data_IF_896325493802
#
_entry.id   IF_896325493802
#
_cell.length_a   1.000
_cell.length_b   1.000
_cell.length_c   1.000
_cell.angle_alpha   90.00
_cell.angle_beta   90.00
_cell.angle_gamma   90.00
#
_symmetry.space_group_name_H-M   'P 1'
#
loop_
_entity.id
_entity.type
_entity.pdbx_description
1 polymer ?
#
# COMPACT_ATOMS: atom_id res chain seq x y z
N UNK A 1 -4.30 14.42 -7.17
CA UNK A 1 -5.61 14.58 -7.88
C UNK A 1 -6.85 14.16 -7.80
N UNK A 2 -7.83 14.77 -8.63
CA UNK A 2 -9.00 14.71 -8.22
C UNK A 2 -10.10 13.29 -8.42
N UNK A 3 -9.16 12.71 -9.62
CA UNK A 3 -9.48 10.93 -9.53
C UNK A 3 -8.13 10.26 -9.66
N UNK A 4 -7.74 10.29 -8.91
CA UNK A 4 -6.63 8.87 -8.78
C UNK A 4 -6.61 7.50 -9.66
N UNK A 5 -6.16 7.91 -11.02
CA UNK A 5 -6.45 7.10 -11.66
C UNK A 5 -6.48 5.64 -11.35
N UNK A 6 -5.32 5.30 -10.16
CA UNK A 6 -5.21 4.55 -9.73
C UNK A 6 -6.07 3.39 -8.67
N UNK A 7 -6.83 4.44 -7.70
CA UNK A 7 -7.75 4.35 -7.34
C UNK A 7 -8.88 3.75 -7.53
N UNK A 8 -9.05 4.29 -8.88
CA UNK A 8 -10.52 4.39 -9.42
C UNK A 8 -10.32 2.75 -10.06
N UNK A 9 -9.13 1.95 -10.24
CA UNK A 9 -8.84 0.89 -11.14
C UNK A 9 -9.11 -0.31 -9.64
N UNK A 10 -7.98 0.34 -8.79
CA UNK A 10 -8.36 -0.35 -7.40
C UNK A 10 -10.25 -0.80 -7.30
N UNK A 11 -10.89 0.30 -7.02
CA UNK A 11 -11.91 0.00 -6.82
C UNK A 11 -13.46 -0.90 -8.32
N UNK A 12 -12.44 -0.87 -8.96
CA UNK A 12 -13.05 -1.46 -10.53
C UNK A 12 -12.74 -2.69 -10.07
N UNK A 13 -11.63 -3.48 -8.92
CA UNK A 13 -10.82 -4.50 -9.46
C UNK A 13 -10.13 -5.26 -10.06
N UNK A 14 -9.59 -3.88 -11.30
CA UNK A 14 -8.19 -4.13 -11.94
C UNK A 14 -7.28 -4.57 -11.76
N UNK A 15 -6.96 -4.07 -10.24
CA UNK A 15 -5.58 -4.55 -9.47
C UNK A 15 -5.95 -5.57 -8.10
N UNK A 16 -6.64 -6.95 -8.36
CA UNK A 16 -6.36 -7.60 -7.13
C UNK A 16 -4.79 -7.86 -6.42
N UNK A 17 -4.13 -7.86 -7.19
CA UNK A 17 -2.60 -7.75 -6.39
C UNK A 17 -2.77 -7.29 -5.26
N UNK A 18 -2.90 -5.91 -5.54
CA UNK A 18 -2.39 -5.46 -4.96
C UNK A 18 -3.67 -4.75 -3.68
N UNK A 19 -4.61 -5.35 -3.51
CA UNK A 19 -5.83 -5.74 -2.54
C UNK A 19 -5.58 -7.11 -1.78
N UNK A 20 -5.42 -7.84 -2.53
CA UNK A 20 -4.94 -8.96 -1.81
C UNK A 20 -3.47 -8.93 -0.98
N UNK A 21 -2.56 -8.10 -1.07
CA UNK A 21 -1.43 -7.71 -0.41
C UNK A 21 -2.04 -6.73 0.78
N UNK A 22 -2.70 -5.90 0.41
CA UNK A 22 -3.35 -4.85 1.46
C UNK A 22 -3.83 -5.81 2.78
N UNK A 23 -4.77 -6.65 2.34
CA UNK A 23 -5.81 -7.32 3.27
C UNK A 23 -4.83 -8.40 4.01
N UNK A 24 -4.06 -9.07 3.12
CA UNK A 24 -2.55 -10.25 4.01
C UNK A 24 -2.15 -8.73 5.24
N UNK A 25 -1.29 -7.99 4.87
CA UNK A 25 -0.94 -6.67 6.02
C UNK A 25 -1.55 -6.30 6.98
N UNK A 26 -3.14 -6.63 6.70
CA UNK A 26 -4.12 -5.86 7.91
C UNK A 26 -4.12 -6.64 8.75
N UNK A 27 -4.38 -8.34 7.90
CA UNK A 27 -4.30 -9.45 8.93
C UNK A 27 -3.07 -10.00 9.44
N UNK A 28 -1.86 -8.43 9.25
CA UNK A 28 -0.37 -8.86 10.36
C UNK A 28 0.23 -9.54 9.59
N UNK A 29 0.20 -9.72 8.27
CA UNK A 29 1.71 -10.13 7.44
C UNK A 29 3.02 -8.88 7.26
N UNK A 30 4.27 -9.27 7.75
CA UNK A 30 5.07 -8.42 7.57
C UNK A 30 5.71 -9.06 6.61
N UNK A 31 5.21 -8.62 5.13
CA UNK A 31 6.46 -8.85 4.35
C UNK A 31 7.55 -8.17 3.99
N UNK A 32 8.81 -8.89 3.10
CA UNK A 32 9.86 -7.63 3.49
C UNK A 32 9.61 -6.84 2.34
N UNK A 33 9.99 -5.94 2.35
CA UNK A 33 9.64 -4.49 1.47
C UNK A 33 11.36 -5.08 0.67
N UNK A 34 12.12 -5.46 0.84
CA UNK A 34 13.16 -5.37 -0.42
C UNK A 34 12.60 -6.49 -1.34
N UNK A 35 11.25 -7.40 -1.20
CA UNK A 35 11.42 -8.34 -2.35
C UNK A 35 10.06 -7.89 -3.09
N UNK A 36 9.49 -6.19 -3.00
CA UNK A 36 8.29 -5.73 -3.44
C UNK A 36 8.72 -4.70 -4.18
N UNK A 37 8.13 -4.85 -5.41
CA UNK A 37 8.08 -2.97 -6.19
C UNK A 37 7.70 -2.28 -5.36
N UNK A 38 8.26 -1.03 -6.07
CA UNK A 38 7.75 0.27 -5.43
C UNK A 38 6.65 1.15 -5.08
N UNK A 39 5.56 0.33 -5.84
CA UNK A 39 4.25 0.51 -5.57
C UNK A 39 3.99 -0.22 -4.70
N UNK A 40 4.17 -1.46 -4.10
CA UNK A 40 3.35 -2.46 -3.47
C UNK A 40 4.34 -2.31 -2.14
N UNK A 41 5.43 -1.32 -2.17
CA UNK A 41 6.38 -0.58 -0.56
C UNK A 41 5.06 0.41 0.10
N UNK A 42 4.78 1.21 -1.31
CA UNK A 42 3.80 2.27 -0.72
C UNK A 42 2.34 1.67 0.19
N UNK A 43 1.76 0.71 -1.04
CA UNK A 43 0.51 0.70 0.09
C UNK A 43 0.88 -0.46 1.36
N UNK A 44 2.02 -0.93 1.24
CA UNK A 44 1.99 -1.72 2.84
C UNK A 44 2.59 -0.88 3.68
N UNK A 45 3.14 0.47 3.31
CA UNK A 45 3.55 1.52 4.07
C UNK A 45 2.28 2.49 4.33
N UNK A 46 1.34 2.26 4.04
CA UNK A 46 0.09 2.93 3.99
C UNK A 46 -1.04 2.05 4.74
N UNK A 47 -1.13 0.87 5.17
CA UNK A 47 -1.33 0.11 5.89
C UNK A 47 -1.15 0.43 7.24
N UNK A 48 0.37 0.53 7.37
CA UNK A 48 1.00 0.45 8.55
C UNK A 48 0.95 2.00 9.36
N UNK A 49 0.66 2.83 8.65
CA UNK A 49 0.15 4.33 9.13
C UNK A 49 -1.36 4.52 9.23
N UNK A 50 -1.96 3.68 8.61
CA UNK A 50 -3.88 3.55 8.65
C UNK A 50 -3.72 2.50 10.50
N UNK A 51 -3.10 1.42 10.22
CA UNK A 51 -3.56 0.93 11.45
C UNK A 51 -2.56 1.04 12.59
N UNK A 52 -1.72 2.12 13.06
CA UNK A 52 -1.04 2.82 13.93
C UNK A 52 0.30 2.22 14.15
N UNK A 53 0.69 0.68 12.91
CA UNK A 53 1.70 0.54 13.41
C UNK A 53 3.58 1.79 13.16
N UNK A 54 3.19 2.18 12.40
CA UNK A 54 3.71 3.56 11.87
C UNK A 54 3.59 4.49 12.06
N UNK A 55 4.41 5.74 11.95
CA UNK A 55 4.20 7.36 11.40
C UNK A 55 4.06 8.04 10.05
N UNK A 56 3.53 8.17 9.31
CA UNK A 56 3.38 9.03 8.87
C UNK A 56 4.82 10.04 8.70
N UNK A 57 5.44 9.83 7.62
CA UNK A 57 6.71 10.89 6.84
C UNK A 57 6.87 11.07 5.35
N UNK A 58 6.68 12.37 5.35
CA UNK A 58 6.68 12.59 3.86
C UNK A 58 7.92 12.08 3.01
N UNK A 59 9.03 12.06 3.19
CA UNK A 59 9.93 11.67 3.11
C UNK A 59 9.95 10.06 2.46
N UNK A 60 8.80 9.19 3.27
CA UNK A 60 8.96 8.42 2.58
C UNK A 60 8.19 7.97 0.80
N UNK A 61 7.53 8.95 0.32
CA UNK A 61 6.87 9.34 -0.85
C UNK A 61 8.07 8.98 -1.72
N UNK A 62 9.75 9.92 -1.43
CA UNK A 62 10.27 10.16 -2.20
C UNK A 62 11.45 8.78 -2.35
N UNK A 63 11.50 8.15 -2.90
CA UNK A 63 12.12 6.81 -3.12
C UNK A 63 12.31 6.99 -4.33
#
# INVERSE_FOLDING_TARGET
DAFDFELVKIARGEMPEIVDLVYRVMDGEKPDLSTLGEEEVKYVRTVRVLTGESLYSHSWLEI
#
